data_IF_997098821471
#
_entry.id   IF_997098821471
#
_cell.length_a   1.000
_cell.length_b   1.000
_cell.length_c   1.000
_cell.angle_alpha   90.00
_cell.angle_beta   90.00
_cell.angle_gamma   90.00
#
_symmetry.space_group_name_H-M   'P 1'
#
loop_
_entity.id
_entity.type
_entity.pdbx_description
1 polymer ?
#
# COMPACT_ATOMS: atom_id res chain seq x y z
N UNK A 1 6.41 32.33 4.19
CA UNK A 1 5.54 31.09 3.34
C UNK A 1 5.59 30.06 3.78
N UNK A 2 4.72 28.62 4.44
CA UNK A 2 5.30 27.68 4.55
C UNK A 2 5.62 27.14 3.64
N UNK A 3 6.88 26.22 3.14
CA UNK A 3 6.93 26.16 1.61
C UNK A 3 5.64 24.62 1.65
N UNK A 4 5.16 25.29 0.30
CA UNK A 4 3.98 24.30 -0.27
C UNK A 4 4.56 22.85 -0.55
N UNK A 5 5.55 22.56 -1.09
CA UNK A 5 6.39 21.49 -1.71
C UNK A 5 5.90 20.16 -0.56
N UNK A 6 5.68 19.05 -0.69
CA UNK A 6 5.92 18.32 0.19
C UNK A 6 6.85 17.62 0.66
N UNK A 7 7.41 17.08 1.44
CA UNK A 7 8.93 16.45 2.40
C UNK A 7 9.23 15.78 1.46
N UNK A 8 10.87 15.40 1.19
CA UNK A 8 11.41 14.77 -0.33
C UNK A 8 11.25 13.03 -0.03
N UNK A 9 10.98 12.76 0.99
CA UNK A 9 10.88 10.75 1.14
C UNK A 9 9.49 10.81 1.18
N UNK A 10 8.44 11.59 0.87
CA UNK A 10 6.68 11.02 0.57
C UNK A 10 6.52 10.63 -0.67
N UNK A 11 6.98 11.07 -1.58
CA UNK A 11 6.75 10.61 -3.03
C UNK A 11 7.42 8.99 -2.83
N UNK A 12 8.68 9.31 -2.92
CA UNK A 12 9.89 7.73 -2.80
C UNK A 12 8.94 6.78 -2.17
N UNK A 13 8.65 7.27 -0.89
CA UNK A 13 7.83 6.04 0.25
C UNK A 13 6.57 5.62 -0.30
N UNK A 14 5.74 6.61 -0.99
CA UNK A 14 4.47 6.24 -1.58
C UNK A 14 4.20 5.26 -2.50
N UNK A 15 5.47 5.33 -3.61
CA UNK A 15 6.05 4.71 -5.17
C UNK A 15 6.13 3.34 -4.23
N UNK A 16 7.25 3.02 -3.76
CA UNK A 16 7.68 1.98 -2.91
C UNK A 16 6.76 0.95 -2.08
N UNK A 17 5.77 1.75 -1.48
CA UNK A 17 4.73 1.04 -0.96
C UNK A 17 3.29 0.42 -1.67
N UNK A 18 3.25 1.14 -3.14
CA UNK A 18 2.26 1.07 -4.17
C UNK A 18 3.10 -0.22 -4.61
N UNK A 19 4.52 -0.39 -4.90
CA UNK A 19 4.97 -1.26 -5.80
C UNK A 19 5.01 -2.01 -5.58
N UNK A 20 5.12 -2.89 -4.06
CA UNK A 20 5.54 -4.02 -2.76
C UNK A 20 3.90 -3.92 -3.10
N UNK A 21 2.57 -3.63 -2.80
CA UNK A 21 1.42 -4.14 -2.94
C UNK A 21 0.83 -4.34 -4.64
N UNK A 22 1.38 -4.13 -5.39
CA UNK A 22 1.24 -4.47 -6.87
C UNK A 22 2.06 -5.71 -6.87
N UNK A 23 3.27 -5.68 -6.28
CA UNK A 23 3.98 -7.35 -6.64
C UNK A 23 2.98 -8.28 -5.87
N UNK A 24 2.26 -7.50 -4.15
CA UNK A 24 1.64 -8.86 -3.80
C UNK A 24 0.50 -9.57 -4.55
N UNK A 25 -0.32 -8.27 -4.83
CA UNK A 25 -1.33 -8.57 -5.85
C UNK A 25 -0.95 -9.16 -6.83
N UNK A 26 -0.66 -9.27 -7.78
CA UNK A 26 0.59 -10.25 -8.76
C UNK A 26 0.98 -11.68 -8.41
N UNK A 27 1.55 -11.73 -7.39
CA UNK A 27 1.97 -12.74 -6.89
C UNK A 27 0.72 -13.32 -6.54
N UNK A 28 -0.10 -12.74 -5.74
CA UNK A 28 -1.27 -13.66 -6.00
C UNK A 28 -1.95 -14.16 -6.44
N UNK A 29 -2.11 -13.43 -8.20
CA UNK A 29 -2.69 -13.59 -9.32
C UNK A 29 -2.09 -15.03 -9.93
N UNK A 30 -0.86 -14.82 -9.79
CA UNK A 30 0.15 -15.73 -10.68
C UNK A 30 -0.02 -17.11 -9.59
N UNK A 31 -0.14 -16.45 -8.92
CA UNK A 31 0.03 -18.09 -7.99
C UNK A 31 -1.02 -19.89 -7.74
N UNK A 32 -0.69 -20.45 -7.88
CA UNK A 32 -1.88 -21.41 -8.22
C UNK A 32 -2.34 -22.07 -6.74
N UNK A 33 -3.88 -22.07 -7.46
CA UNK A 33 -4.81 -22.43 -6.16
C UNK A 33 -5.72 -23.35 -6.90
N UNK A 34 -5.96 -24.75 -6.28
CA UNK A 34 -7.10 -25.84 -6.18
C UNK A 34 -8.35 -25.31 -5.52
N UNK A 35 -8.47 -24.09 -4.97
CA UNK A 35 -9.81 -23.58 -4.00
C UNK A 35 -10.68 -22.92 -5.03
N UNK A 36 -11.70 -24.43 -4.43
CA UNK A 36 -13.21 -23.39 -5.18
C UNK A 36 -13.76 -22.13 -4.92
N UNK A 37 -13.41 -21.22 -4.28
CA UNK A 37 -13.25 -19.81 -4.56
C UNK A 37 -12.43 -18.93 -5.01
N UNK A 38 -11.39 -19.82 -6.01
CA UNK A 38 -10.57 -18.78 -7.10
C UNK A 38 -10.89 -17.86 -7.79
N UNK A 39 -12.19 -18.25 -8.42
CA UNK A 39 -12.78 -17.14 -9.06
C UNK A 39 -13.26 -15.89 -8.09
N UNK A 40 -13.58 -16.07 -7.02
CA UNK A 40 -13.85 -14.85 -6.22
C UNK A 40 -12.73 -14.20 -5.93
N UNK A 41 -11.55 -14.72 -5.61
CA UNK A 41 -10.27 -14.24 -5.22
C UNK A 41 -9.73 -13.60 -5.98
N UNK A 42 -9.64 -14.08 -7.11
CA UNK A 42 -9.46 -13.28 -8.51
C UNK A 42 -9.76 -12.19 -8.92
N UNK A 43 -10.96 -11.87 -8.78
CA UNK A 43 -11.75 -10.90 -9.13
C UNK A 43 -11.47 -9.72 -7.84
N UNK A 44 -11.29 -10.38 -6.58
CA UNK A 44 -10.89 -9.06 -5.14
C UNK A 44 -9.39 -8.65 -6.13
N UNK A 45 -8.59 -9.79 -6.21
CA UNK A 45 -7.01 -9.05 -6.54
C UNK A 45 -7.12 -8.77 -8.03
N UNK A 46 -7.70 -8.59 -8.66
CA UNK A 46 -7.94 -7.37 -9.84
C UNK A 46 -8.69 -6.52 -9.48
N UNK A 47 -9.37 -6.15 -8.51
CA UNK A 47 -10.54 -5.09 -8.02
C UNK A 47 -9.08 -3.98 -7.51
N UNK A 48 -8.02 -4.81 -6.19
CA UNK A 48 -7.47 -4.14 -5.71
C UNK A 48 -5.84 -3.80 -6.59
N UNK A 49 -5.52 -4.69 -7.74
CA UNK A 49 -4.46 -4.28 -8.63
C UNK A 49 -4.85 -2.58 -8.91
N UNK A 50 -6.03 -2.57 -9.91
CA UNK A 50 -7.14 -1.42 -9.93
C UNK A 50 -6.91 0.11 -9.07
N UNK A 51 -7.43 -0.40 -7.55
CA UNK A 51 -7.19 0.28 -6.76
C UNK A 51 -5.56 0.86 -6.58
N UNK A 52 -4.97 0.13 -6.67
CA UNK A 52 -3.57 0.61 -6.42
C UNK A 52 -2.70 1.23 -7.60
N UNK A 53 -3.39 0.98 -8.92
CA UNK A 53 -2.94 1.64 -10.13
C UNK A 53 -3.71 2.71 -9.99
N UNK A 54 -4.79 3.20 -9.62
CA UNK A 54 -5.49 4.44 -9.41
C UNK A 54 -4.59 5.24 -8.28
N UNK A 55 -3.95 4.70 -7.15
CA UNK A 55 -3.73 5.27 -6.13
C UNK A 55 -2.13 5.79 -6.96
N UNK A 56 -1.70 5.13 -7.67
CA UNK A 56 -0.02 5.37 -8.36
C UNK A 56 -0.68 6.52 -9.63
N UNK A 57 -1.81 6.80 -10.31
CA UNK A 57 -2.14 7.66 -11.09
C UNK A 57 -2.28 8.91 -10.14
N UNK A 58 -3.55 9.25 -9.20
CA UNK A 58 -3.55 9.74 -7.95
C UNK A 58 -2.14 10.62 -7.31
N UNK A 59 -1.00 9.78 -6.98
CA UNK A 59 0.08 10.17 -6.69
C UNK A 59 1.11 10.68 -7.71
N UNK A 60 0.83 10.85 -8.76
CA UNK A 60 1.07 11.32 -10.56
C UNK A 60 0.77 12.66 -10.51
N UNK A 61 -0.64 12.82 -10.42
CA UNK A 61 -1.38 14.14 -10.25
C UNK A 61 -0.75 14.85 -9.02
N UNK A 62 -0.72 14.53 -8.04
CA UNK A 62 -0.02 15.15 -6.72
C UNK A 62 0.91 15.35 -6.83
N UNK A 63 2.02 15.50 -7.92
CA UNK A 63 3.13 16.21 -8.02
C UNK A 63 2.89 17.43 -8.73
N UNK A 64 1.37 17.74 -9.40
CA UNK A 64 1.31 19.05 -9.43
C UNK A 64 1.41 20.23 -8.58
N UNK A 65 2.06 21.09 -8.28
CA UNK A 65 2.27 22.42 -7.53
C UNK A 65 1.06 23.07 -6.89
N UNK A 66 0.03 22.75 -7.05
CA UNK A 66 -1.65 22.85 -6.96
C UNK A 66 -1.89 21.85 -6.04
N UNK A 67 -1.70 20.99 -5.68
CA UNK A 67 -2.55 19.76 -5.25
C UNK A 67 -1.26 18.70 -4.03
N UNK A 68 -0.86 19.70 -3.08
CA UNK A 68 0.61 18.97 -2.00
C UNK A 68 -0.98 18.34 -1.04
N UNK A 69 -1.55 18.20 -0.97
CA UNK A 69 -3.00 17.40 0.03
C UNK A 69 -3.10 16.26 -0.52
N UNK A 70 -3.18 16.02 -2.16
CA UNK A 70 -3.35 14.61 -2.83
C UNK A 70 -2.52 13.67 -2.38
N UNK A 71 -0.80 14.14 -2.48
CA UNK A 71 0.32 13.37 -1.86
C UNK A 71 0.22 13.01 -0.76
N UNK A 72 -0.31 13.78 0.26
CA UNK A 72 -0.54 13.14 1.72
C UNK A 72 -1.65 12.45 2.05
N UNK A 73 -2.98 12.60 1.27
CA UNK A 73 -3.85 11.39 1.67
C UNK A 73 -3.37 10.11 0.62
N UNK A 74 -2.99 9.86 -0.49
CA UNK A 74 -2.26 8.63 -0.82
C UNK A 74 -1.31 7.98 0.18
N UNK A 75 -0.11 8.91 0.62
CA UNK A 75 0.66 8.27 1.58
C UNK A 75 -0.15 7.92 2.93
N UNK A 76 -0.43 8.63 3.50
CA UNK A 76 -1.77 8.45 4.38
C UNK A 76 -2.22 7.23 4.71
N UNK A 77 -3.23 6.78 3.18
CA UNK A 77 -4.29 5.40 2.61
C UNK A 77 -2.99 4.69 2.58
N UNK A 78 -1.62 4.73 2.01
CA UNK A 78 -0.67 3.75 1.96
C UNK A 78 0.08 3.12 2.78
N UNK A 79 0.56 4.13 4.28
CA UNK A 79 1.11 3.59 4.63
C UNK A 79 0.04 3.19 6.39
N UNK A 80 -0.75 3.52 6.73
CA UNK A 80 -1.69 3.13 7.01
C UNK A 80 -1.73 1.48 7.60
N UNK A 81 -1.64 0.33 5.86
CA UNK A 81 -1.96 -0.81 6.37
C UNK A 81 -0.42 -1.37 7.06
N UNK A 82 0.58 -1.21 6.19
CA UNK A 82 1.74 -1.23 6.26
C UNK A 82 2.46 -1.23 7.61
N UNK A 83 2.44 0.19 8.77
CA UNK A 83 1.97 -0.13 9.66
C UNK A 83 1.66 -0.62 10.80
N UNK A 84 0.03 -0.87 10.10
CA UNK A 84 -0.92 -1.71 11.17
C UNK A 84 -0.58 -3.32 11.07
N UNK A 85 0.41 -3.97 10.22
CA UNK A 85 0.70 -5.17 9.71
C UNK A 85 2.46 -5.45 10.59
N UNK A 86 3.38 -4.18 10.76
CA UNK A 86 4.43 -4.15 11.34
C UNK A 86 3.66 -3.88 13.16
N UNK A 87 3.05 -3.28 13.13
CA UNK A 87 2.65 -3.26 14.53
C UNK A 87 2.04 -4.77 15.40
N UNK A 88 1.28 -5.73 14.57
CA UNK A 88 0.42 -6.84 14.77
C UNK A 88 1.90 -7.73 14.39
N UNK A 89 2.50 -7.86 13.53
CA UNK A 89 3.79 -8.62 13.86
C UNK A 89 4.94 -8.64 14.82
N UNK A 90 5.19 -7.22 15.64
CA UNK A 90 5.66 -6.82 16.79
C UNK A 90 5.24 -7.70 17.87
N UNK A 91 3.97 -7.07 17.92
CA UNK A 91 2.95 -7.95 19.08
C UNK A 91 2.88 -9.52 19.29
N UNK A 92 3.35 -9.98 18.08
CA UNK A 92 3.49 -11.46 18.16
C UNK A 92 4.66 -12.02 18.57
N UNK A 93 5.03 -11.09 18.04
CA UNK A 93 6.51 -11.64 18.40
C UNK A 93 7.51 -11.64 20.13
N UNK A 94 6.55 -9.91 20.62
CA UNK A 94 7.00 -10.05 22.00
C UNK A 94 5.85 -10.94 22.47
N UNK A 95 5.00 -11.27 22.36
CA UNK A 95 3.82 -12.05 23.08
C UNK A 95 4.21 -13.70 23.00
N UNK A 96 5.21 -14.27 22.28
CA UNK A 96 5.87 -15.30 21.97
C UNK A 96 7.48 -15.43 22.76
N UNK A 97 7.84 -14.30 22.83
CA UNK A 97 9.27 -14.16 23.92
C UNK A 97 8.52 -14.28 24.99
N UNK A 98 7.31 -13.66 25.48
CA UNK A 98 7.00 -13.49 27.10
C UNK A 98 6.64 -14.85 27.67
N UNK A 99 6.01 -15.55 26.69
CA UNK A 99 5.79 -17.12 27.22
C UNK A 99 6.63 -18.12 27.22
N UNK A 100 8.10 -18.06 27.18
CA UNK A 100 8.85 -18.76 27.64
C UNK A 100 9.31 -18.14 29.14
#
# INVERSE_FOLDING_TARGET
MPSTQPPAFLYPTTLCLLAAYALGVLYGLVSPSSDPQRGMAQGFLIFMLLVVLGFAGLSWLGTHPYRPWLAWAVFVICVFPAVSLSAQGIYWVIRMLRKE
#
